data_IF_714514634495
#
_entry.id   IF_714514634495
#
_cell.length_a   1.000
_cell.length_b   1.000
_cell.length_c   1.000
_cell.angle_alpha   90.00
_cell.angle_beta   90.00
_cell.angle_gamma   90.00
#
_symmetry.space_group_name_H-M   'P 1'
#
loop_
_entity.id
_entity.type
_entity.pdbx_description
1 polymer ?
#
# COMPACT_ATOMS: atom_id res chain seq x y z
N UNK A 1 8.72 39.60 12.20
CA UNK A 1 8.55 38.69 10.58
C UNK A 1 9.16 37.05 11.37
N UNK A 2 7.69 36.63 11.27
CA UNK A 2 7.91 34.67 11.00
C UNK A 2 7.82 34.53 9.69
N UNK A 3 9.25 33.89 9.61
CA UNK A 3 9.40 32.61 8.92
C UNK A 3 8.85 31.79 8.53
N UNK A 4 7.72 31.41 7.83
CA UNK A 4 7.02 29.93 8.48
C UNK A 4 8.28 29.04 7.70
N UNK A 5 8.48 27.88 7.77
CA UNK A 5 9.70 27.63 7.22
C UNK A 5 8.68 26.57 6.86
N UNK A 6 8.84 25.99 5.33
CA UNK A 6 8.32 24.86 4.66
C UNK A 6 8.79 23.00 5.13
N UNK A 7 8.11 22.94 6.14
CA UNK A 7 8.71 21.38 6.64
C UNK A 7 8.26 20.42 5.89
N UNK A 8 8.92 20.65 4.88
CA UNK A 8 8.71 19.55 4.28
C UNK A 8 9.69 18.01 4.84
N UNK A 9 10.47 18.30 5.56
CA UNK A 9 10.94 17.14 5.46
C UNK A 9 10.69 16.17 7.36
N UNK A 10 8.96 16.91 7.76
CA UNK A 10 8.78 15.67 8.57
C UNK A 10 7.87 14.87 8.18
N UNK A 11 7.77 13.24 8.21
CA UNK A 11 7.15 12.55 7.92
C UNK A 11 6.13 12.78 8.54
N UNK A 12 4.82 12.47 7.36
CA UNK A 12 3.23 12.84 7.86
C UNK A 12 2.94 11.98 9.13
N UNK A 13 2.10 12.57 10.01
CA UNK A 13 1.67 12.19 10.89
C UNK A 13 0.66 10.56 10.46
N UNK A 14 0.36 9.62 11.57
CA UNK A 14 -0.24 8.36 11.10
C UNK A 14 -1.65 8.83 10.54
N UNK A 15 -2.49 9.50 11.34
CA UNK A 15 -3.70 9.80 10.39
C UNK A 15 -4.01 10.60 9.15
N UNK A 16 -3.21 11.21 8.94
CA UNK A 16 -3.00 12.12 7.60
C UNK A 16 -2.32 10.90 6.32
N UNK A 17 -1.22 10.52 7.14
CA UNK A 17 -0.95 9.35 6.34
C UNK A 17 -2.18 8.00 5.81
N UNK A 18 -2.93 7.79 6.92
CA UNK A 18 -4.27 6.48 6.54
C UNK A 18 -5.32 7.41 5.90
N UNK A 19 -5.45 8.76 6.33
CA UNK A 19 -6.77 9.46 5.27
C UNK A 19 -6.36 9.56 3.97
N UNK A 20 -4.96 9.87 3.42
CA UNK A 20 -4.26 9.44 2.27
C UNK A 20 -4.69 8.57 1.48
N UNK A 21 -4.02 7.36 2.06
CA UNK A 21 -3.99 5.94 1.70
C UNK A 21 -6.23 5.48 1.69
N UNK A 22 -6.33 5.89 2.25
CA UNK A 22 -7.81 5.88 2.24
C UNK A 22 -8.30 6.22 0.87
N UNK A 23 -7.89 8.05 0.77
CA UNK A 23 -8.72 8.62 -0.48
C UNK A 23 -7.81 7.64 -1.82
N UNK A 24 -6.80 7.13 -1.64
CA UNK A 24 -6.27 6.52 -2.72
C UNK A 24 -6.73 5.14 -3.34
N UNK A 25 -8.03 4.88 -2.19
CA UNK A 25 -8.50 3.27 -2.50
C UNK A 25 -9.42 3.30 -3.74
N UNK A 26 -9.04 1.91 -4.75
CA UNK A 26 -9.62 1.75 -6.17
C UNK A 26 -11.08 1.25 -6.26
N UNK A 27 -11.25 0.44 -5.13
CA UNK A 27 -12.45 -0.15 -4.55
C UNK A 27 -12.54 -0.73 -3.80
N UNK A 28 -13.72 -1.66 -3.18
CA UNK A 28 -13.69 -2.10 -1.92
C UNK A 28 -13.07 -3.30 -1.20
N UNK A 29 -12.62 -3.84 -2.74
CA UNK A 29 -11.45 -4.80 -2.38
C UNK A 29 -10.07 -4.68 -2.77
N UNK A 30 -10.07 -2.92 -2.91
CA UNK A 30 -8.35 -3.15 -2.79
C UNK A 30 -7.70 -3.05 -1.44
N UNK A 31 -6.81 -3.76 -1.51
CA UNK A 31 -6.19 -4.14 -0.20
C UNK A 31 -4.72 -3.04 -0.17
N UNK A 32 -4.55 -2.54 -1.21
CA UNK A 32 -3.12 -1.71 -1.15
C UNK A 32 -2.76 -0.68 0.07
N UNK A 33 -4.24 0.14 0.40
CA UNK A 33 -4.01 1.55 1.04
C UNK A 33 -3.55 0.64 2.39
N UNK A 34 -4.12 -0.83 3.04
CA UNK A 34 -3.91 -1.68 3.86
C UNK A 34 -2.98 -2.19 4.01
N UNK A 35 -2.64 -2.52 3.07
CA UNK A 35 -0.80 -3.19 3.48
C UNK A 35 0.23 -2.00 3.58
N UNK A 36 0.03 -1.00 2.56
CA UNK A 36 1.24 0.45 2.65
C UNK A 36 0.83 0.73 4.15
N UNK A 37 -0.42 1.09 4.87
CA UNK A 37 -0.28 1.35 6.18
C UNK A 37 0.55 0.46 7.03
N UNK A 38 0.14 -0.75 6.80
CA UNK A 38 0.46 -1.62 7.82
C UNK A 38 2.55 -1.85 7.67
N UNK A 39 2.81 -1.37 6.62
CA UNK A 39 4.16 -1.60 5.96
C UNK A 39 4.75 -0.16 7.00
N UNK A 40 4.42 0.92 6.66
CA UNK A 40 4.76 2.21 7.22
C UNK A 40 5.09 2.06 8.73
N UNK A 41 3.77 1.56 9.37
CA UNK A 41 3.39 1.89 10.78
C UNK A 41 4.00 0.12 11.70
N UNK A 42 4.75 -0.65 10.28
CA UNK A 42 5.22 -2.17 11.05
C UNK A 42 4.15 -2.85 11.79
N UNK A 43 2.98 -2.98 11.60
CA UNK A 43 1.76 -3.32 12.42
C UNK A 43 1.18 -4.33 11.64
N UNK A 44 0.01 -4.97 12.38
CA UNK A 44 -0.78 -6.04 11.68
C UNK A 44 -2.15 -5.55 11.07
N UNK A 45 -2.46 -4.09 10.82
CA UNK A 45 -3.71 -3.53 10.52
C UNK A 45 -4.44 -4.32 9.84
N UNK A 46 -5.48 -4.95 9.81
CA UNK A 46 -6.67 -5.18 8.70
C UNK A 46 -5.66 -6.54 8.28
N UNK A 47 -5.02 -7.16 8.97
CA UNK A 47 -3.80 -8.37 8.45
C UNK A 47 -5.47 -9.29 7.57
N UNK A 48 -6.34 -9.70 8.46
CA UNK A 48 -7.51 -10.36 8.11
C UNK A 48 -7.99 -10.48 6.52
N UNK A 49 -8.31 -9.04 6.58
CA UNK A 49 -8.69 -8.58 5.38
C UNK A 49 -7.80 -8.53 4.34
N UNK A 50 -6.49 -8.60 4.51
CA UNK A 50 -5.19 -8.61 3.81
C UNK A 50 -4.94 -10.31 2.75
N UNK A 51 -4.67 -11.15 3.84
CA UNK A 51 -4.91 -12.48 4.13
C UNK A 51 -5.79 -12.84 2.86
N UNK A 52 -7.15 -12.95 3.58
CA UNK A 52 -8.36 -13.21 2.74
C UNK A 52 -8.15 -12.44 1.65
N UNK A 53 -8.51 -11.45 0.89
CA UNK A 53 -8.47 -10.62 -0.41
C UNK A 53 -7.07 -11.59 -1.14
N UNK A 54 -6.09 -11.57 -1.00
CA UNK A 54 -4.58 -12.00 -1.36
C UNK A 54 -4.60 -13.67 -1.18
N UNK A 55 -5.41 -14.04 -0.70
CA UNK A 55 -5.99 -15.65 -0.94
C UNK A 55 -6.60 -15.82 -2.20
N UNK A 56 -8.08 -15.11 -2.13
CA UNK A 56 -8.80 -15.24 -3.34
C UNK A 56 -8.10 -14.90 -4.87
N UNK A 57 -7.54 -14.17 -4.71
CA UNK A 57 -6.34 -13.33 -6.15
C UNK A 57 -5.64 -13.77 -6.18
N UNK A 58 -4.61 -14.67 -4.86
CA UNK A 58 -3.90 -15.92 -5.64
C UNK A 58 -3.90 -17.09 -6.15
N UNK A 59 -5.24 -17.81 -5.75
CA UNK A 59 -6.24 -18.90 -6.15
C UNK A 59 -6.47 -18.65 -7.60
N UNK A 60 -6.97 -17.56 -7.69
CA UNK A 60 -7.29 -16.73 -9.54
C UNK A 60 -6.23 -16.65 -10.57
N UNK A 61 -4.94 -16.56 -10.32
CA UNK A 61 -3.77 -15.81 -10.41
C UNK A 61 -2.49 -17.50 -10.95
N UNK A 62 -2.79 -18.52 -10.31
CA UNK A 62 -1.85 -19.91 -10.14
C UNK A 62 -2.57 -20.97 -10.60
N UNK A 63 -3.76 -21.05 -10.62
CA UNK A 63 -4.18 -22.11 -11.68
C UNK A 63 -4.24 -23.69 -10.73
N UNK A 64 -3.85 -24.21 -11.66
CA UNK A 64 -3.62 -25.62 -10.85
C UNK A 64 -2.84 -26.18 -9.57
N UNK A 65 -2.19 -24.95 -9.58
CA UNK A 65 -0.93 -24.87 -8.06
C UNK A 65 -1.86 -23.98 -7.04
N UNK A 66 -2.24 -23.52 -7.20
CA UNK A 66 -3.63 -22.39 -6.32
C UNK A 66 -4.54 -23.73 -5.77
N UNK A 67 -4.67 -24.19 -6.78
CA UNK A 67 -5.59 -25.26 -6.80
C UNK A 67 -5.41 -26.68 -5.35
N UNK A 68 -4.30 -27.00 -6.08
CA UNK A 68 -3.67 -27.81 -4.56
C UNK A 68 -3.33 -27.51 -3.75
N UNK A 69 -3.00 -26.10 -3.40
CA UNK A 69 -2.69 -25.65 -2.38
C UNK A 69 -3.72 -24.76 -1.66
N UNK A 70 -4.61 -25.08 -1.90
CA UNK A 70 -6.00 -23.86 -1.54
C UNK A 70 -6.47 -24.04 -0.31
N UNK A 71 -6.07 -25.13 0.62
CA UNK A 71 -6.28 -24.83 2.11
C UNK A 71 -5.18 -24.36 2.69
N UNK A 72 -3.87 -24.15 2.28
CA UNK A 72 -2.65 -23.76 2.64
C UNK A 72 -2.36 -22.04 2.13
N UNK A 73 -3.30 -21.88 1.36
CA UNK A 73 -3.38 -20.30 0.89
C UNK A 73 -3.35 -19.40 1.75
N UNK A 74 -4.26 -19.20 2.39
CA UNK A 74 -4.41 -18.41 3.79
C UNK A 74 -3.12 -18.03 4.50
N UNK A 75 -2.53 -19.49 4.55
CA UNK A 75 -1.15 -19.94 5.93
C UNK A 75 -0.41 -19.01 5.18
N UNK A 76 -0.34 -19.09 3.62
CA UNK A 76 0.82 -18.90 2.66
C UNK A 76 0.54 -17.13 3.02
N UNK A 77 -0.48 -16.48 2.57
CA UNK A 77 -0.50 -14.88 2.51
C UNK A 77 -0.19 -14.87 3.80
N UNK A 78 -0.95 -15.64 4.82
CA UNK A 78 -0.37 -14.76 6.48
C UNK A 78 0.97 -14.70 6.29
N UNK A 79 1.85 -15.67 6.16
CA UNK A 79 3.37 -15.48 6.29
C UNK A 79 3.94 -14.33 5.19
N UNK A 80 3.70 -14.21 3.92
CA UNK A 80 3.74 -12.97 2.83
C UNK A 80 3.30 -11.96 3.76
N UNK A 81 2.75 -11.91 4.55
CA UNK A 81 2.44 -10.58 4.82
C UNK A 81 3.28 -10.24 5.91
N UNK A 82 3.60 -11.07 6.63
CA UNK A 82 4.64 -10.64 7.76
C UNK A 82 5.79 -10.60 7.19
N UNK A 83 6.11 -11.68 6.10
CA UNK A 83 7.55 -11.05 5.51
C UNK A 83 7.48 -9.61 5.15
N UNK A 84 6.73 -9.28 4.25
CA UNK A 84 6.43 -7.96 3.35
C UNK A 84 6.29 -7.03 4.89
N UNK A 85 5.60 -6.70 5.97
CA UNK A 85 5.23 -6.00 6.62
C UNK A 85 6.75 -5.64 7.60
N UNK A 86 7.40 -7.19 7.96
CA UNK A 86 8.58 -6.65 8.63
C UNK A 86 10.10 -6.69 7.93
N UNK A 87 9.77 -6.59 6.94
CA UNK A 87 11.12 -6.85 5.57
C UNK A 87 12.31 -8.20 6.32
N UNK A 88 11.18 -9.17 6.66
CA UNK A 88 11.69 -10.53 6.67
C UNK A 88 11.68 -11.57 5.81
N UNK A 89 12.16 -12.55 5.60
CA UNK A 89 12.23 -14.04 4.66
C UNK A 89 10.72 -14.86 4.86
N UNK A 90 10.18 -15.06 4.17
CA UNK A 90 8.59 -15.89 4.64
C UNK A 90 9.27 -17.31 4.60
N UNK A 91 9.31 -18.11 5.33
CA UNK A 91 9.55 -19.47 5.70
C UNK A 91 8.15 -20.87 5.41
N UNK A 92 8.35 -21.91 5.30
CA UNK A 92 7.25 -22.80 5.21
C UNK A 92 7.06 -23.39 6.96
N UNK A 93 6.09 -23.37 7.17
CA UNK A 93 6.15 -24.32 8.76
C UNK A 93 6.27 -25.84 8.25
N UNK A 94 7.35 -26.74 8.80
CA UNK A 94 7.61 -27.84 8.29
C UNK A 94 6.07 -28.90 8.68
N UNK A 95 4.97 -28.22 8.97
CA UNK A 95 4.17 -29.12 9.87
C UNK A 95 2.72 -29.20 8.36
N UNK A 96 3.68 -28.12 7.56
CA UNK A 96 2.91 -28.14 6.20
C UNK A 96 3.09 -29.22 5.18
N UNK A 97 2.53 -30.02 4.31
CA UNK A 97 2.45 -31.00 3.66
C UNK A 97 2.11 -30.17 1.74
N UNK A 98 3.68 -29.39 1.83
CA UNK A 98 3.96 -28.63 0.50
C UNK A 98 4.77 -28.76 -0.51
N UNK A 99 5.45 -28.30 -1.53
CA UNK A 99 6.09 -29.01 -2.06
C UNK A 99 7.11 -27.70 -2.03
N UNK A 100 8.35 -27.73 -1.74
CA UNK A 100 9.47 -26.52 -1.85
C UNK A 100 9.02 -25.73 -3.16
N UNK A 101 8.98 -26.36 -4.48
CA UNK A 101 8.57 -25.14 -5.63
C UNK A 101 7.64 -24.48 -5.34
N UNK A 102 6.42 -25.43 -5.28
CA UNK A 102 5.05 -24.68 -4.88
C UNK A 102 4.81 -23.49 -3.91
N UNK A 103 5.90 -23.73 -2.87
CA UNK A 103 5.67 -22.76 -1.75
C UNK A 103 6.95 -21.65 -2.24
N UNK A 104 7.91 -21.72 -2.75
CA UNK A 104 8.16 -20.86 -3.48
C UNK A 104 7.66 -19.92 -4.84
N UNK A 105 6.85 -20.62 -5.43
CA UNK A 105 5.99 -19.53 -6.58
C UNK A 105 5.25 -19.29 -5.83
N UNK A 106 4.50 -19.76 -4.78
CA UNK A 106 2.90 -19.43 -4.03
C UNK A 106 3.14 -18.45 -2.94
N UNK A 107 4.27 -18.34 -2.33
CA UNK A 107 4.97 -17.16 -1.43
C UNK A 107 5.31 -15.97 -2.14
N UNK A 108 6.36 -16.38 -3.02
CA UNK A 108 6.91 -15.16 -3.82
C UNK A 108 5.96 -14.39 -4.50
N UNK A 109 5.22 -14.76 -4.90
CA UNK A 109 4.21 -14.07 -5.80
C UNK A 109 2.94 -13.71 -4.82
N UNK A 110 3.02 -14.19 -3.77
CA UNK A 110 1.93 -13.51 -2.76
C UNK A 110 2.80 -11.98 -2.00
N UNK A 111 4.37 -12.34 -1.95
CA UNK A 111 5.04 -11.00 -1.61
C UNK A 111 4.82 -9.91 -2.94
N UNK A 112 5.02 -10.28 -3.65
CA UNK A 112 5.22 -9.66 -5.09
C UNK A 112 3.91 -8.73 -5.32
N UNK A 113 2.47 -9.36 -4.97
CA UNK A 113 1.59 -8.89 -4.98
C UNK A 113 0.97 -7.78 -4.03
N UNK A 114 1.80 -8.15 -2.90
CA UNK A 114 1.28 -7.19 -1.60
C UNK A 114 2.37 -5.93 -1.76
N UNK A 115 4.01 -5.97 -2.56
CA UNK A 115 4.70 -5.00 -2.47
C UNK A 115 4.12 -3.77 -4.16
N UNK A 116 3.40 -4.71 -4.92
CA UNK A 116 3.14 -4.07 -6.00
C UNK A 116 1.41 -3.13 -5.68
N UNK A 117 1.35 -3.94 -4.91
CA UNK A 117 -0.48 -2.89 -4.46
C UNK A 117 -0.05 -1.83 -3.16
N UNK A 118 0.82 -2.64 -2.24
CA UNK A 118 1.31 -1.30 -1.34
C UNK A 118 2.08 0.08 -2.66
N UNK A 119 2.98 -0.10 -3.11
CA UNK A 119 3.73 0.84 -3.86
C UNK A 119 2.28 1.71 -4.84
N UNK A 120 1.58 0.50 -5.70
CA UNK A 120 0.56 1.23 -6.62
C UNK A 120 -0.59 1.97 -5.59
N UNK A 121 -0.81 1.99 -4.17
CA UNK A 121 -1.47 2.81 -3.29
C UNK A 121 -0.65 4.19 -2.93
N UNK A 122 0.79 3.99 -2.62
CA UNK A 122 1.49 5.00 -2.33
C UNK A 122 1.47 6.23 -3.61
N UNK A 123 2.03 5.67 -4.72
CA UNK A 123 1.87 6.59 -5.64
C UNK A 123 0.77 7.54 -5.99
N UNK A 124 -0.33 6.32 -5.88
CA UNK A 124 -1.63 6.95 -5.85
C UNK A 124 -2.34 8.11 -4.77
N UNK A 125 -1.89 7.72 -3.56
CA UNK A 125 -2.03 8.55 -2.41
C UNK A 125 -0.81 10.08 -2.46
N UNK A 126 0.86 9.88 -2.89
CA UNK A 126 1.18 10.86 -3.27
C UNK A 126 1.06 11.93 -4.64
N UNK A 127 0.37 11.40 -5.23
CA UNK A 127 -0.05 11.97 -6.38
C UNK A 127 -1.60 12.96 -5.54
N UNK A 128 -1.92 12.73 -4.96
CA UNK A 128 -2.93 13.56 -4.70
C UNK A 128 -2.87 14.33 -3.51
N UNK A 129 -1.07 14.68 -2.82
CA UNK A 129 -0.09 15.79 -2.50
C UNK A 129 0.09 16.36 -3.43
N UNK A 130 0.60 15.90 -3.99
CA UNK A 130 1.37 17.01 -5.42
C UNK A 130 0.69 17.81 -5.95
N UNK A 131 -0.59 17.13 -6.50
CA UNK A 131 -1.98 18.02 -7.09
C UNK A 131 -2.21 18.78 -6.42
N UNK A 132 -2.22 19.00 -5.03
CA UNK A 132 -2.86 19.78 -4.34
C UNK A 132 -1.89 21.20 -4.30
N UNK A 133 -1.03 21.03 -3.96
CA UNK A 133 0.64 21.85 -4.13
C UNK A 133 0.04 22.82 -5.31
N UNK A 134 0.11 22.32 -6.46
CA UNK A 134 0.18 22.27 -7.92
C UNK A 134 -0.93 23.62 -7.99
N UNK A 135 -2.26 23.07 -7.79
CA UNK A 135 -3.23 23.72 -7.63
C UNK A 135 -3.37 25.38 -6.59
N UNK A 136 -2.97 24.91 -5.44
CA UNK A 136 -2.59 26.26 -5.02
C UNK A 136 -1.14 26.75 -5.14
N UNK A 137 -0.37 27.15 -5.95
CA UNK A 137 0.84 27.54 -5.97
C UNK A 137 0.03 28.37 -7.56
N UNK A 138 -1.13 27.92 -8.07
CA UNK A 138 -0.98 28.37 -9.13
C UNK A 138 -2.38 29.32 -8.97
N UNK A 139 -3.36 28.95 -7.59
CA UNK A 139 -4.24 30.10 -7.52
C UNK A 139 -3.44 31.24 -7.10
N UNK A 140 -2.72 30.91 -5.86
CA UNK A 140 -1.73 32.05 -5.75
C UNK A 140 -1.11 32.84 -6.67
N UNK A 141 -0.61 32.53 -8.05
CA UNK A 141 0.21 33.13 -8.94
C UNK A 141 -0.69 34.03 -9.76
N UNK A 142 -2.14 33.40 -9.76
CA UNK A 142 -3.18 34.23 -10.60
C UNK A 142 -3.76 35.14 -9.29
N UNK A 143 -3.96 34.97 -8.20
CA UNK A 143 -4.59 35.75 -7.10
C UNK A 143 -3.24 37.34 -6.94
N UNK A 144 -2.30 36.92 -7.09
CA UNK A 144 -1.56 38.20 -6.89
C UNK A 144 -1.12 38.97 -8.23
N UNK A 145 -1.62 38.38 -9.63
CA UNK A 145 -1.60 39.13 -10.64
C UNK A 145 -2.61 39.76 -10.86
N UNK A 146 -3.75 39.18 -10.37
CA UNK A 146 -5.21 40.27 -9.98
C UNK A 146 -5.01 41.28 -9.56
N UNK A 147 -4.11 40.88 -8.09
CA UNK A 147 -3.76 42.82 -7.29
C UNK A 147 -3.38 43.34 -7.76
N UNK A 148 -2.23 43.13 -8.57
CA UNK A 148 -1.65 44.13 -9.64
C UNK A 148 -2.10 45.29 -10.88
N UNK A 149 -3.36 44.25 -11.27
CA UNK A 149 -4.26 44.85 -12.27
C UNK A 149 -5.16 45.95 -11.76
N UNK A 150 -5.23 45.56 -10.51
CA UNK A 150 -6.05 47.09 -9.72
C UNK A 150 -5.29 48.23 -9.05
N UNK A 151 -4.04 48.44 -9.22
CA UNK A 151 -3.84 49.35 -8.61
C UNK A 151 -2.74 50.34 -9.51
N UNK A 152 -3.56 50.69 -10.89
CA UNK A 152 -3.44 51.59 -11.59
C UNK A 152 -4.73 52.08 -12.20
#
# INVERSE_FOLDING_TARGET
MEGHGTKSDTMPDVHTMAAALAYARQGEDDIGPDIALAIVCQTDYRRQRIVTELAAALLAATGKVGERSAQLLPMICGRANVAVVLGVQAKPDPAWTIAERDWLLLAGLAEAMLMQAAEGAIRRAAGSYHGRDVHKHVDRLTSQSADRQNSL
#
